data_IF_900459549459
#
_entry.id   IF_900459549459
#
_cell.length_a   1.000
_cell.length_b   1.000
_cell.length_c   1.000
_cell.angle_alpha   90.00
_cell.angle_beta   90.00
_cell.angle_gamma   90.00
#
_symmetry.space_group_name_H-M   'P 1'
#
loop_
_entity.id
_entity.type
_entity.pdbx_description
1 polymer ?
#
# COMPACT_ATOMS: atom_id res chain seq x y z
N UNK A 1 -36.24 -30.04 -31.74
CA UNK A 1 -35.54 -29.37 -30.91
C UNK A 1 -35.45 -28.35 -30.08
N UNK A 2 -36.16 -28.28 -28.71
CA UNK A 2 -36.31 -27.32 -27.85
C UNK A 2 -34.93 -26.43 -27.70
N UNK A 3 -35.57 -25.22 -28.08
CA UNK A 3 -33.93 -24.47 -27.14
C UNK A 3 -34.00 -24.00 -25.84
N UNK A 4 -32.28 -24.26 -25.24
CA UNK A 4 -32.73 -24.62 -23.90
C UNK A 4 -32.19 -22.95 -23.70
N UNK A 5 -33.01 -22.22 -22.67
CA UNK A 5 -32.81 -21.16 -22.10
C UNK A 5 -31.54 -21.28 -20.95
N UNK A 6 -30.62 -20.36 -21.43
CA UNK A 6 -29.65 -20.25 -20.78
C UNK A 6 -29.90 -19.46 -19.21
N UNK A 7 -29.84 -19.71 -17.54
CA UNK A 7 -30.04 -18.97 -16.56
C UNK A 7 -29.45 -17.50 -16.93
N UNK A 8 -30.25 -16.49 -16.07
CA UNK A 8 -29.59 -14.88 -16.26
C UNK A 8 -28.68 -15.16 -15.46
N UNK A 9 -26.85 -14.25 -16.00
CA UNK A 9 -25.85 -14.28 -15.77
C UNK A 9 -25.76 -13.67 -14.03
N UNK A 10 -26.96 -13.51 -13.70
CA UNK A 10 -27.20 -12.10 -12.32
C UNK A 10 -26.66 -12.74 -11.47
N UNK A 11 -27.02 -13.60 -11.01
CA UNK A 11 -26.64 -14.51 -9.40
C UNK A 11 -25.02 -15.29 -9.12
N UNK A 12 -24.55 -14.67 -10.11
CA UNK A 12 -22.75 -14.74 -9.21
C UNK A 12 -21.82 -13.35 -8.62
N UNK A 13 -21.89 -13.26 -7.74
CA UNK A 13 -20.69 -12.24 -6.74
C UNK A 13 -21.53 -10.89 -6.78
N UNK A 14 -22.33 -10.73 -5.84
CA UNK A 14 -22.92 -10.20 -4.77
C UNK A 14 -21.60 -10.26 -3.87
N UNK A 15 -20.31 -9.98 -3.62
CA UNK A 15 -20.01 -10.24 -2.45
C UNK A 15 -19.80 -8.99 -1.94
N UNK A 16 -20.85 -8.68 -0.58
CA UNK A 16 -21.53 -7.59 -0.07
C UNK A 16 -20.05 -6.98 0.88
N UNK A 17 -19.72 -5.94 0.39
CA UNK A 17 -18.20 -5.22 1.13
C UNK A 17 -18.46 -5.21 2.99
N UNK A 18 -18.15 -6.55 3.40
CA UNK A 18 -18.03 -6.62 4.87
C UNK A 18 -16.80 -6.76 5.52
N UNK A 19 -16.24 -5.61 6.40
CA UNK A 19 -14.50 -5.72 6.84
C UNK A 19 -14.44 -6.77 7.55
N UNK A 20 -13.05 -7.40 6.41
CA UNK A 20 -12.20 -8.48 6.95
C UNK A 20 -11.89 -8.76 8.01
N UNK A 21 -13.30 -8.70 9.26
CA UNK A 21 -12.72 -8.76 11.11
C UNK A 21 -11.45 -10.05 11.26
N UNK A 22 -11.17 -10.49 10.33
CA UNK A 22 -9.97 -11.10 10.88
C UNK A 22 -8.70 -10.70 10.51
N UNK A 23 -8.46 -9.55 9.92
CA UNK A 23 -7.43 -8.98 9.70
C UNK A 23 -7.27 -7.41 10.89
N UNK A 24 -8.08 -7.28 11.44
CA UNK A 24 -8.54 -5.86 12.36
C UNK A 24 -7.53 -6.30 13.44
N UNK A 25 -6.74 -7.47 14.29
CA UNK A 25 -5.85 -7.84 15.28
C UNK A 25 -4.43 -7.61 14.65
N UNK A 26 -4.23 -8.15 12.61
CA UNK A 26 -2.96 -7.48 12.59
C UNK A 26 -2.76 -6.24 12.47
N UNK A 27 -3.85 -5.38 12.01
CA UNK A 27 -3.91 -3.66 11.52
C UNK A 27 -3.43 -3.19 13.17
N UNK A 28 -4.48 -3.74 13.93
CA UNK A 28 -3.83 -3.20 15.23
C UNK A 28 -2.38 -3.48 15.85
N UNK A 29 -2.00 -4.47 15.39
CA UNK A 29 -0.49 -5.12 16.20
C UNK A 29 1.12 -3.40 15.06
N UNK A 30 0.24 -3.37 13.81
CA UNK A 30 0.91 -2.79 13.05
C UNK A 30 0.64 -1.07 13.59
N UNK A 31 -1.02 -0.53 14.19
CA UNK A 31 -0.75 0.81 14.54
C UNK A 31 -0.08 0.81 16.08
N UNK A 32 0.03 0.03 16.86
CA UNK A 32 0.87 -0.16 17.73
C UNK A 32 2.30 0.20 17.90
N UNK A 33 2.90 -0.63 16.63
CA UNK A 33 4.01 -0.59 16.05
C UNK A 33 4.53 1.08 15.92
N UNK A 34 3.03 1.36 14.80
CA UNK A 34 3.15 3.06 14.73
C UNK A 34 3.18 4.03 15.70
N UNK A 35 2.07 3.98 16.74
CA UNK A 35 2.57 4.84 18.01
C UNK A 35 3.25 4.50 18.90
N UNK A 36 3.93 3.23 18.71
CA UNK A 36 5.03 2.92 19.44
C UNK A 36 6.61 4.04 19.06
N UNK A 37 6.66 3.27 17.64
CA UNK A 37 7.72 4.05 16.86
C UNK A 37 7.66 5.66 16.89
N UNK A 38 6.05 6.72 16.73
CA UNK A 38 6.25 7.58 17.00
C UNK A 38 6.92 8.61 18.14
N UNK A 39 6.18 7.54 19.35
CA UNK A 39 6.07 7.72 20.58
C UNK A 39 7.89 8.24 20.77
N UNK A 40 8.76 6.87 20.83
CA UNK A 40 9.93 6.23 20.49
C UNK A 40 10.62 8.02 19.84
N UNK A 41 10.35 8.19 18.68
CA UNK A 41 10.73 9.24 18.04
C UNK A 41 10.64 10.74 18.75
N UNK A 42 9.53 10.68 19.34
CA UNK A 42 9.57 12.25 20.15
C UNK A 42 10.48 12.00 21.18
N UNK A 43 10.73 10.81 21.88
CA UNK A 43 11.60 10.75 22.29
C UNK A 43 13.30 10.97 22.46
N UNK A 44 13.57 10.56 21.07
CA UNK A 44 15.07 11.33 20.21
C UNK A 44 14.76 12.08 20.17
N UNK A 45 13.85 12.95 20.52
CA UNK A 45 14.18 15.07 20.20
C UNK A 45 14.34 15.19 20.72
N UNK A 46 14.53 14.82 22.42
CA UNK A 46 14.43 15.46 23.52
C UNK A 46 13.09 16.48 23.90
N UNK A 47 12.20 16.04 23.71
CA UNK A 47 11.14 16.70 23.98
C UNK A 47 10.27 16.53 25.25
N UNK A 48 11.31 15.31 26.25
CA UNK A 48 10.40 15.21 27.27
C UNK A 48 9.15 14.48 26.85
N UNK A 49 9.01 14.06 25.96
CA UNK A 49 7.25 13.09 25.38
C UNK A 49 7.43 11.71 26.23
N UNK A 50 6.41 11.38 27.17
CA UNK A 50 6.57 9.97 27.69
C UNK A 50 6.90 9.24 26.05
N UNK A 51 7.38 7.48 26.37
CA UNK A 51 8.28 6.59 25.85
C UNK A 51 7.84 5.39 26.31
N UNK A 52 7.34 4.49 25.97
CA UNK A 52 7.96 2.94 26.48
C UNK A 52 9.28 2.74 26.19
N UNK A 53 9.81 2.43 27.39
CA UNK A 53 11.28 2.11 27.02
C UNK A 53 11.66 1.67 26.12
N UNK A 54 11.49 0.24 25.34
CA UNK A 54 11.95 -0.43 24.29
C UNK A 54 11.94 1.19 22.84
N UNK A 55 10.65 1.66 22.82
CA UNK A 55 10.36 2.31 21.68
C UNK A 55 11.51 3.18 21.32
N UNK A 56 11.99 3.92 22.12
CA UNK A 56 12.88 5.29 22.07
C UNK A 56 14.12 4.36 21.18
N UNK A 57 14.87 3.48 21.84
CA UNK A 57 15.80 2.86 20.91
C UNK A 57 15.79 1.98 20.32
N UNK A 58 14.58 1.40 19.68
CA UNK A 58 13.72 0.71 18.59
C UNK A 58 13.36 1.48 17.27
N UNK A 59 13.25 2.85 17.68
CA UNK A 59 12.29 3.70 17.09
C UNK A 59 12.45 3.03 15.59
N UNK A 60 13.41 3.25 14.80
CA UNK A 60 13.74 2.48 13.63
C UNK A 60 13.04 1.24 13.05
N UNK A 61 13.61 0.62 13.72
CA UNK A 61 12.99 -0.86 13.66
C UNK A 61 11.56 -1.46 13.88
N UNK A 62 11.18 -0.39 14.83
CA UNK A 62 9.57 -0.12 14.96
C UNK A 62 8.38 0.10 13.63
N UNK A 63 9.50 1.54 13.15
CA UNK A 63 8.67 1.52 11.89
C UNK A 63 8.70 1.30 10.98
N UNK A 64 9.90 0.85 10.79
CA UNK A 64 9.96 -0.17 9.05
C UNK A 64 9.76 -1.64 9.39
N UNK A 65 9.89 -2.48 10.40
CA UNK A 65 9.62 -3.40 10.47
C UNK A 65 8.55 -4.13 11.08
N UNK A 66 8.40 -3.36 12.31
CA UNK A 66 6.95 -3.34 13.31
C UNK A 66 5.70 -2.78 12.54
N UNK A 67 5.75 -1.56 11.96
CA UNK A 67 4.54 -1.14 11.09
C UNK A 67 4.59 -1.43 9.71
N UNK A 68 5.48 -0.90 9.08
CA UNK A 68 5.41 -1.24 7.47
C UNK A 68 5.39 -2.79 7.61
N UNK A 69 6.69 -3.01 7.91
CA UNK A 69 7.30 -4.48 7.72
C UNK A 69 5.17 -5.43 7.68
N UNK A 70 4.66 -5.51 8.79
CA UNK A 70 3.59 -6.15 9.12
C UNK A 70 2.40 -5.10 8.56
N UNK A 71 2.38 -4.33 7.54
CA UNK A 71 1.24 -4.10 6.82
C UNK A 71 1.71 -4.94 5.33
N UNK A 72 2.83 -4.02 4.85
CA UNK A 72 3.59 -4.65 3.29
C UNK A 72 3.18 -6.67 3.26
N UNK A 73 3.53 -7.05 4.82
CA UNK A 73 3.53 -8.49 4.99
C UNK A 73 1.95 -8.75 5.12
N UNK A 74 1.06 -8.19 5.63
CA UNK A 74 -0.15 -8.28 5.38
C UNK A 74 -1.01 -8.29 3.94
N UNK A 75 -0.69 -7.15 3.59
CA UNK A 75 -0.98 -7.14 1.89
C UNK A 75 -0.73 -8.21 1.19
N UNK A 76 0.78 -9.02 1.35
CA UNK A 76 0.90 -10.23 0.82
C UNK A 76 0.25 -11.40 0.80
N UNK A 77 0.12 -11.36 2.53
CA UNK A 77 -0.44 -12.65 2.69
C UNK A 77 -2.44 -12.93 1.97
N UNK A 78 -2.85 -11.36 2.05
CA UNK A 78 -4.16 -11.46 1.13
C UNK A 78 -3.82 -11.85 0.24
N UNK A 79 -2.68 -11.36 -0.99
CA UNK A 79 -2.46 -11.42 -2.39
C UNK A 79 -2.17 -12.85 -2.47
N UNK A 80 -1.91 -13.55 -1.79
CA UNK A 80 -1.70 -14.96 -1.60
C UNK A 80 -2.34 -15.96 -1.37
N UNK A 81 -3.75 -15.75 -0.66
CA UNK A 81 -5.07 -16.57 -0.32
C UNK A 81 -4.73 -17.66 0.20
N UNK A 82 -3.44 -17.21 0.98
CA UNK A 82 -3.27 -18.72 2.14
C UNK A 82 -3.76 -18.48 3.40
N UNK A 83 -4.27 -19.39 4.50
CA UNK A 83 -4.32 -18.74 5.77
C UNK A 83 -2.85 -18.85 6.47
N UNK A 84 -2.18 -19.64 5.86
CA UNK A 84 -0.34 -19.34 6.53
C UNK A 84 0.06 -18.59 6.04
N UNK A 85 -0.10 -17.78 5.06
CA UNK A 85 0.98 -16.43 4.44
C UNK A 85 0.25 -15.34 5.50
N UNK A 86 -0.62 -15.60 6.48
CA UNK A 86 -0.70 -14.27 7.67
C UNK A 86 0.15 -14.90 8.80
N UNK A 87 1.23 -15.92 8.88
CA UNK A 87 2.16 -16.01 10.15
C UNK A 87 3.34 -14.37 9.85
N UNK A 88 3.52 -14.23 8.80
CA UNK A 88 4.34 -13.57 8.57
C UNK A 88 4.26 -11.98 9.39
N UNK A 89 2.62 -11.21 8.78
CA UNK A 89 2.89 -10.15 9.33
C UNK A 89 2.35 -10.23 11.13
N UNK A 90 1.86 -11.91 11.65
CA UNK A 90 1.48 -11.78 12.91
C UNK A 90 2.67 -11.88 13.49
N UNK A 91 4.32 -12.59 13.36
CA UNK A 91 5.26 -12.75 14.05
C UNK A 91 5.89 -11.26 13.97
N UNK A 92 5.59 -10.31 13.01
CA UNK A 92 6.63 -8.65 12.89
C UNK A 92 5.84 -8.26 13.59
N UNK A 93 4.43 -8.02 13.61
CA UNK A 93 3.69 -7.01 14.68
C UNK A 93 4.07 -7.69 15.88
N UNK A 94 3.96 -9.16 16.35
CA UNK A 94 4.28 -9.37 17.84
C UNK A 94 5.60 -8.72 18.33
N UNK A 95 6.52 -9.32 16.91
CA UNK A 95 7.85 -8.05 17.25
C UNK A 95 8.00 -7.32 17.58
N UNK A 96 7.61 -6.09 16.81
CA UNK A 96 7.05 -4.86 17.23
C UNK A 96 6.68 -4.41 18.85
N UNK A 97 5.90 -5.34 18.90
CA UNK A 97 4.96 -5.41 20.82
C UNK A 97 5.98 -5.52 21.26
N UNK A 98 6.90 -6.43 20.97
CA UNK A 98 7.75 -6.92 22.03
C UNK A 98 9.11 -6.05 22.22
N UNK A 99 9.63 -5.32 21.26
CA UNK A 99 10.33 -4.12 21.28
C UNK A 99 9.58 -3.04 22.13
N UNK A 100 8.44 -2.57 22.03
CA UNK A 100 7.36 -1.74 22.80
C UNK A 100 7.54 -2.18 24.53
N UNK A 101 7.66 -3.23 24.76
CA UNK A 101 7.34 -3.86 26.04
C UNK A 101 9.00 -4.06 26.29
N UNK A 102 9.92 -3.36 26.16
CA UNK A 102 11.08 -3.57 26.64
C UNK A 102 11.73 -5.24 26.53
N UNK A 103 11.36 -5.95 25.88
CA UNK A 103 11.94 -7.31 26.01
C UNK A 103 13.21 -7.98 25.44
N UNK A 104 14.31 -8.35 25.97
CA UNK A 104 15.73 -8.18 25.34
C UNK A 104 15.64 -8.82 24.73
N UNK A 105 17.27 -9.02 23.55
CA UNK A 105 17.46 -9.95 22.91
C UNK A 105 17.43 -11.55 23.51
N UNK A 106 17.15 -12.80 22.82
CA UNK A 106 17.20 -12.61 21.29
C UNK A 106 16.04 -12.47 20.88
N UNK A 107 14.48 -12.27 21.43
CA UNK A 107 13.19 -12.11 21.16
C UNK A 107 13.02 -11.89 20.10
N UNK A 108 12.73 -10.33 20.06
CA UNK A 108 12.64 -9.07 19.04
C UNK A 108 13.20 -9.68 17.63
N UNK A 109 14.55 -9.49 17.71
CA UNK A 109 15.18 -10.14 16.63
C UNK A 109 14.73 -11.27 16.06
N UNK A 110 14.64 -12.30 16.78
CA UNK A 110 14.01 -13.63 15.96
C UNK A 110 12.89 -13.42 15.61
N UNK A 111 11.82 -13.64 16.28
CA UNK A 111 10.28 -12.62 16.01
C UNK A 111 10.63 -12.33 14.45
N UNK A 112 11.32 -11.25 14.24
CA UNK A 112 11.34 -10.54 12.91
C UNK A 112 11.96 -10.97 12.00
N UNK A 113 13.02 -12.11 12.34
CA UNK A 113 13.60 -13.12 11.67
C UNK A 113 12.72 -14.14 11.39
N UNK A 114 11.85 -14.88 11.71
CA UNK A 114 10.86 -15.82 11.34
C UNK A 114 9.74 -15.08 10.58
N UNK A 115 9.58 -13.53 10.54
CA UNK A 115 8.33 -13.07 10.21
C UNK A 115 9.31 -12.91 8.25
N UNK A 116 10.03 -12.57 8.33
CA UNK A 116 11.42 -12.00 7.25
C UNK A 116 11.51 -13.45 6.16
N UNK A 117 11.69 -14.78 7.47
CA UNK A 117 11.69 -16.14 6.69
C UNK A 117 10.49 -16.26 5.67
N UNK A 118 9.18 -16.35 6.04
CA UNK A 118 8.07 -16.73 6.03
C UNK A 118 7.46 -15.91 5.12
N UNK A 119 7.85 -14.64 4.79
CA UNK A 119 7.68 -13.33 3.91
C UNK A 119 8.68 -14.11 2.57
N UNK A 120 9.72 -14.57 2.98
CA UNK A 120 10.44 -14.80 1.93
C UNK A 120 9.89 -16.43 1.34
N UNK A 121 9.49 -17.32 2.00
CA UNK A 121 8.60 -18.38 1.42
C UNK A 121 7.26 -18.16 0.88
N UNK A 122 6.71 -17.08 1.38
CA UNK A 122 5.29 -16.60 0.23
C UNK A 122 5.68 -16.22 -0.77
N UNK A 123 6.56 -15.31 -0.95
CA UNK A 123 7.06 -14.94 -2.10
C UNK A 123 7.84 -16.12 -2.78
N UNK A 124 8.66 -16.99 -2.42
CA UNK A 124 8.39 -18.36 -3.07
C UNK A 124 7.48 -19.01 -4.39
N UNK A 125 6.65 -18.85 -3.32
CA UNK A 125 5.38 -19.73 -4.09
C UNK A 125 4.59 -18.52 -4.51
N UNK A 126 4.48 -17.48 -4.37
CA UNK A 126 3.88 -16.53 -5.89
C UNK A 126 4.71 -16.90 -7.30
N UNK A 127 6.51 -16.94 -7.09
CA UNK A 127 7.01 -16.60 -7.90
C UNK A 127 6.53 -17.91 -8.99
N UNK A 128 7.09 -19.11 -8.16
CA UNK A 128 6.31 -20.34 -8.76
C UNK A 128 5.18 -20.44 -9.57
N UNK A 129 4.10 -19.57 -8.60
CA UNK A 129 2.91 -19.49 -9.73
C UNK A 129 3.16 -18.60 -10.70
N UNK A 130 3.99 -17.25 -10.91
CA UNK A 130 3.57 -16.74 -12.24
C UNK A 130 5.34 -15.52 -11.65
N UNK A 131 5.92 -16.28 -13.04
CA UNK A 131 7.70 -15.97 -12.67
C UNK A 131 7.70 -14.36 -13.60
N UNK A 132 7.64 -13.17 -12.70
CA UNK A 132 7.21 -12.08 -13.05
C UNK A 132 8.27 -11.20 -12.59
N UNK A 133 8.70 -10.12 -12.73
CA UNK A 133 10.01 -9.10 -12.28
C UNK A 133 9.59 -8.35 -11.19
N UNK A 134 8.44 -7.93 -11.33
CA UNK A 134 7.90 -7.37 -9.93
C UNK A 134 7.95 -8.26 -8.38
N UNK A 135 7.68 -9.66 -8.97
CA UNK A 135 7.56 -10.83 -7.73
C UNK A 135 9.21 -10.80 -7.36
N UNK A 136 9.71 -10.73 -8.18
CA UNK A 136 11.29 -11.56 -8.43
C UNK A 136 12.06 -9.89 -7.09
N UNK A 137 11.86 -8.47 -7.66
CA UNK A 137 12.32 -7.79 -6.76
C UNK A 137 11.83 -7.64 -5.76
N UNK A 138 10.45 -7.80 -5.33
CA UNK A 138 9.78 -7.92 -3.84
C UNK A 138 10.22 -8.82 -3.09
N UNK A 139 10.80 -10.14 -3.67
CA UNK A 139 11.56 -11.21 -3.01
C UNK A 139 12.64 -11.00 -2.71
N UNK A 140 13.81 -9.93 -3.47
CA UNK A 140 14.92 -9.30 -2.89
C UNK A 140 14.56 -8.53 -1.67
N UNK A 141 13.67 -7.75 -1.74
CA UNK A 141 13.31 -7.14 -0.81
C UNK A 141 12.77 -8.06 0.67
N UNK A 142 12.17 -8.83 0.48
CA UNK A 142 12.11 -9.87 1.65
C UNK A 142 12.94 -10.37 2.12
N UNK A 143 14.63 -10.71 1.06
CA UNK A 143 15.64 -11.38 1.49
C UNK A 143 16.70 -9.86 2.25
N UNK A 144 15.98 -8.69 1.98
CA UNK A 144 17.07 -7.45 2.55
C UNK A 144 16.40 -7.36 3.80
N UNK A 145 14.95 -7.73 3.89
CA UNK A 145 14.35 -7.87 5.60
C UNK A 145 14.78 -9.25 6.69
N UNK A 146 14.97 -10.33 5.82
CA UNK A 146 15.54 -11.33 6.56
C UNK A 146 17.06 -11.40 6.88
N UNK A 147 17.74 -10.67 5.88
CA UNK A 147 19.60 -10.64 6.34
C UNK A 147 19.62 -9.64 7.47
N UNK A 148 18.72 -8.48 7.38
CA UNK A 148 18.57 -7.41 8.17
C UNK A 148 18.42 -7.85 10.20
N UNK A 149 17.06 -9.28 10.25
CA UNK A 149 17.45 -9.58 11.43
C UNK A 149 17.92 -10.56 11.50
N UNK A 150 19.11 -11.52 10.60
CA UNK A 150 19.92 -12.08 10.60
C UNK A 150 21.04 -11.20 11.52
N UNK A 151 21.50 -10.37 10.97
CA UNK A 151 22.79 -9.41 11.34
C UNK A 151 22.16 -8.84 12.50
N UNK A 152 21.06 -8.51 12.77
CA UNK A 152 20.67 -8.03 14.55
C UNK A 152 20.76 -8.89 15.07
N UNK A 153 20.53 -10.05 14.96
CA UNK A 153 20.82 -11.71 15.81
C UNK A 153 22.55 -11.51 16.12
N UNK A 154 22.99 -11.03 15.45
CA UNK A 154 24.41 -11.52 15.95
C UNK A 154 24.88 -10.22 17.42
N UNK A 155 24.11 -9.28 17.49
CA UNK A 155 24.33 -8.42 18.34
C UNK A 155 24.40 -7.11 17.72
N UNK A 156 24.43 -6.97 16.21
CA UNK A 156 24.64 -5.61 15.35
C UNK A 156 23.88 -4.52 16.10
N UNK A 157 24.29 -3.27 16.26
CA UNK A 157 23.50 -2.39 16.94
C UNK A 157 22.41 -1.91 15.67
N UNK A 158 21.24 -0.99 16.40
CA UNK A 158 20.15 -0.46 15.55
C UNK A 158 20.76 -0.05 14.12
N UNK A 159 21.46 1.11 14.40
CA UNK A 159 21.85 1.74 13.23
C UNK A 159 22.93 1.67 12.23
N UNK A 160 24.09 0.36 12.57
CA UNK A 160 23.95 -0.54 11.10
C UNK A 160 22.90 -1.51 10.17
N UNK A 161 22.35 -1.73 10.92
CA UNK A 161 20.70 -2.19 10.17
C UNK A 161 20.44 -1.43 9.06
N UNK A 162 20.57 -0.09 9.16
CA UNK A 162 20.17 1.16 8.57
C UNK A 162 19.65 0.86 6.98
N UNK A 163 21.18 0.32 6.56
CA UNK A 163 20.98 -0.14 4.73
C UNK A 163 20.39 -1.47 4.60
N UNK A 164 20.12 -2.25 5.54
CA UNK A 164 19.28 -3.29 5.24
C UNK A 164 17.82 -2.96 5.52
N UNK A 165 17.44 -2.08 6.40
CA UNK A 165 16.27 -1.84 6.50
C UNK A 165 15.61 -0.29 5.06
N UNK A 166 16.97 0.02 4.17
CA UNK A 166 16.89 0.84 3.18
C UNK A 166 16.20 -0.30 2.31
N UNK A 167 16.96 -1.15 2.31
CA UNK A 167 17.02 -2.02 0.79
C UNK A 167 15.81 -2.87 0.90
N UNK A 168 15.64 -2.87 2.12
CA UNK A 168 14.26 -3.93 2.49
C UNK A 168 12.61 -2.91 1.46
N UNK A 169 12.47 -1.82 1.82
CA UNK A 169 11.81 -0.89 1.92
C UNK A 169 11.37 -0.78 0.49
N UNK A 170 12.32 -0.17 -0.11
CA UNK A 170 13.04 0.22 -1.42
C UNK A 170 12.89 -0.94 -2.46
N UNK A 171 13.34 -2.04 -2.30
CA UNK A 171 12.94 -2.92 -2.95
C UNK A 171 11.70 -3.45 -2.94
N UNK A 172 10.86 -3.66 -1.94
CA UNK A 172 9.75 -3.59 -2.34
C UNK A 172 8.57 -2.93 -2.74
N UNK A 173 8.98 -1.77 -2.62
CA UNK A 173 8.28 -0.30 -2.90
C UNK A 173 8.49 -0.55 -4.75
N UNK A 174 9.72 -0.56 -5.22
CA UNK A 174 9.88 -0.67 -6.66
C UNK A 174 9.53 -1.85 -7.29
N UNK A 175 9.32 -2.69 -6.61
CA UNK A 175 8.86 -3.88 -7.18
C UNK A 175 7.34 -3.80 -7.87
N UNK A 176 6.49 -2.99 -6.20
CA UNK A 176 5.15 -2.76 -6.79
C UNK A 176 4.65 -1.60 -7.71
N UNK A 177 6.08 -1.11 -7.66
CA UNK A 177 5.98 0.17 -8.89
C UNK A 177 5.83 -0.87 -10.22
N UNK A 178 6.72 -1.52 -10.86
CA UNK A 178 7.04 -2.41 -11.48
C UNK A 178 5.75 -3.42 -12.06
N UNK A 179 5.29 -3.31 -10.77
CA UNK A 179 3.76 -3.99 -11.53
C UNK A 179 2.54 -3.31 -11.93
N UNK A 180 2.42 -2.17 -11.62
CA UNK A 180 1.48 -1.10 -12.04
C UNK A 180 2.23 -0.38 -13.62
N UNK A 181 3.26 -0.58 -13.96
CA UNK A 181 3.80 -0.05 -14.88
C UNK A 181 3.99 -0.61 -16.14
N UNK A 182 3.39 -1.85 -16.13
CA UNK A 182 3.46 -2.73 -17.20
C UNK A 182 4.45 -3.27 -18.09
N UNK A 183 5.31 -3.51 -17.41
CA UNK A 183 7.04 -3.78 -17.35
C UNK A 183 7.13 -4.74 -18.44
N UNK A 184 6.12 -6.11 -18.77
CA UNK A 184 5.82 -6.34 -19.57
C UNK A 184 5.89 -5.55 -21.00
N UNK A 185 5.54 -4.86 -21.38
CA UNK A 185 5.61 -3.88 -22.01
C UNK A 185 6.90 -3.63 -22.76
N UNK A 186 8.46 -3.85 -21.57
CA UNK A 186 9.72 -2.97 -21.73
C UNK A 186 11.09 -3.89 -22.29
N UNK A 187 11.62 -3.69 -23.14
CA UNK A 187 12.57 -4.64 -23.79
C UNK A 187 13.27 -5.43 -22.79
N UNK A 188 13.99 -6.41 -23.42
CA UNK A 188 15.09 -6.96 -22.55
C UNK A 188 15.77 -6.02 -21.61
N UNK A 189 16.78 -5.12 -22.70
CA UNK A 189 17.47 -4.36 -22.13
C UNK A 189 16.95 -3.82 -20.72
N UNK A 190 15.23 -3.35 -20.23
CA UNK A 190 14.78 -2.60 -19.83
C UNK A 190 14.51 -3.58 -18.12
N UNK A 191 14.41 -4.73 -18.32
CA UNK A 191 14.62 -5.96 -17.53
C UNK A 191 15.95 -5.88 -16.73
N UNK A 192 16.88 -5.76 -17.40
CA UNK A 192 18.37 -6.36 -17.14
C UNK A 192 18.96 -5.31 -16.29
N UNK A 193 18.14 -4.27 -16.54
CA UNK A 193 19.15 -2.83 -15.96
C UNK A 193 17.94 -2.67 -14.85
N UNK A 194 16.77 -3.35 -14.41
CA UNK A 194 16.02 -3.56 -12.93
C UNK A 194 16.88 -4.73 -12.17
N UNK A 195 17.40 -5.81 -12.42
CA UNK A 195 17.99 -6.69 -12.37
C UNK A 195 19.30 -6.32 -11.54
N UNK A 196 19.75 -5.58 -12.33
CA UNK A 196 21.13 -4.70 -12.00
C UNK A 196 20.84 -3.87 -10.64
N UNK A 197 20.28 -3.43 -10.90
CA UNK A 197 20.11 -1.89 -9.34
C UNK A 197 19.60 -2.16 -8.51
N UNK A 198 18.50 -3.82 -8.47
CA UNK A 198 17.98 -4.28 -7.47
C UNK A 198 19.28 -5.45 -7.00
N UNK A 199 20.06 -5.87 -7.87
CA UNK A 199 20.94 -6.86 -6.96
C UNK A 199 22.10 -5.56 -6.26
N UNK A 200 22.30 -4.36 -7.01
CA UNK A 200 23.50 -3.35 -6.25
C UNK A 200 22.78 -2.73 -5.09
N UNK A 201 21.03 -2.67 -4.59
CA UNK A 201 20.68 -2.34 -3.56
C UNK A 201 20.91 -3.59 -2.96
N UNK A 202 20.72 -4.63 -3.01
CA UNK A 202 21.06 -6.18 -2.07
C UNK A 202 22.03 -6.06 -1.57
N UNK A 203 23.35 -5.86 -2.83
CA UNK A 203 24.73 -6.20 -2.56
C UNK A 203 25.33 -5.11 -1.18
N UNK A 204 25.33 -3.64 -1.51
CA UNK A 204 25.19 -2.58 -0.76
C UNK A 204 25.48 -3.29 0.93
N UNK A 205 24.26 -3.49 1.73
CA UNK A 205 23.92 -3.93 2.93
C UNK A 205 24.62 -5.33 3.17
N UNK A 206 25.26 -6.14 1.94
CA UNK A 206 25.68 -7.60 2.40
C UNK A 206 27.03 -7.09 2.39
N UNK A 207 27.43 -6.02 1.97
CA UNK A 207 29.15 -5.33 1.98
C UNK A 207 29.69 -4.94 3.10
N UNK A 208 28.24 -4.59 3.93
CA UNK A 208 28.29 -3.66 4.78
C UNK A 208 28.93 -4.23 6.24
N UNK A 209 28.52 -5.84 6.23
CA UNK A 209 29.21 -6.79 7.18
C UNK A 209 30.78 -6.54 7.02
N UNK A 210 31.33 -6.44 6.15
CA UNK A 210 32.79 -6.38 6.12
C UNK A 210 33.24 -5.03 5.43
N UNK A 211 32.70 -3.71 5.08
CA UNK A 211 33.15 -2.44 4.66
C UNK A 211 32.23 -1.89 4.68
N UNK A 212 31.96 -1.48 6.17
CA UNK A 212 30.56 -1.10 6.32
C UNK A 212 30.77 0.59 5.15
N UNK A 213 31.60 1.23 5.11
CA UNK A 213 31.66 2.25 3.91
C UNK A 213 31.41 2.18 2.80
N UNK A 214 32.49 1.09 2.19
CA UNK A 214 31.84 0.57 0.88
C UNK A 214 30.55 -0.09 0.34
N UNK A 215 29.77 -0.87 1.60
CA UNK A 215 28.78 -0.93 1.35
C UNK A 215 27.83 -0.27 1.24
N UNK A 216 27.88 0.43 2.27
CA UNK A 216 26.71 2.03 2.05
C UNK A 216 26.89 2.97 0.67
N UNK A 217 27.89 3.03 0.48
CA UNK A 217 28.18 3.79 -1.00
C UNK A 217 27.73 3.03 -2.05
N UNK A 218 28.18 1.38 -2.05
CA UNK A 218 27.41 0.67 -3.53
C UNK A 218 25.60 0.68 -2.95
N UNK A 219 25.08 0.46 -2.04
CA UNK A 219 23.32 1.12 -2.03
C UNK A 219 23.54 2.35 -2.24
N UNK A 220 24.23 3.37 -1.56
CA UNK A 220 23.55 4.39 -2.35
C UNK A 220 23.79 4.49 -4.11
N UNK A 221 25.01 4.35 -4.73
CA UNK A 221 24.53 4.25 -6.04
C UNK A 221 23.00 3.23 -6.45
N UNK A 222 23.09 2.03 -5.60
CA UNK A 222 21.94 2.00 -6.49
C UNK A 222 20.72 2.55 -6.22
N UNK A 223 20.28 2.81 -5.54
CA UNK A 223 19.70 4.26 -4.91
C UNK A 223 19.05 5.39 -5.64
N UNK A 224 20.15 5.94 -6.32
CA UNK A 224 20.54 6.80 -6.96
C UNK A 224 20.35 6.45 -8.61
N UNK A 225 20.59 5.54 -8.90
CA UNK A 225 20.65 4.74 -10.19
C UNK A 225 18.46 4.44 -10.54
N UNK A 226 18.47 3.93 -9.44
CA UNK A 226 16.60 3.40 -9.01
C UNK A 226 15.83 4.83 -9.52
N UNK A 227 16.46 6.08 -8.28
CA UNK A 227 15.66 7.02 -8.40
C UNK A 227 15.53 7.83 -9.73
N UNK A 228 16.69 7.80 -10.49
CA UNK A 228 16.77 8.82 -11.80
C UNK A 228 16.44 7.97 -12.61
N UNK A 229 16.02 6.63 -12.48
CA UNK A 229 15.46 5.64 -13.54
C UNK A 229 14.14 5.70 -13.32
N UNK A 230 13.55 5.84 -12.26
CA UNK A 230 12.11 5.89 -11.92
C UNK A 230 11.29 7.53 -12.28
N UNK A 231 12.28 8.62 -12.23
CA UNK A 231 11.90 9.97 -12.68
C UNK A 231 12.07 9.61 -13.96
N UNK A 232 12.59 9.02 -15.24
CA UNK A 232 12.58 9.14 -16.19
C UNK A 232 11.91 7.79 -16.70
N UNK A 233 10.99 6.75 -16.65
CA UNK A 233 10.20 5.70 -16.97
C UNK A 233 8.83 5.59 -16.24
N UNK A 234 9.41 6.13 -15.23
CA UNK A 234 7.58 5.81 -14.06
C UNK A 234 6.46 6.95 -15.11
N UNK A 235 5.32 5.74 -14.75
CA UNK A 235 4.01 6.90 -15.42
C UNK A 235 3.92 8.20 -14.76
N UNK A 236 3.96 8.32 -13.36
CA UNK A 236 3.84 9.36 -12.67
C UNK A 236 4.28 10.84 -12.89
N UNK A 237 5.37 11.02 -13.84
CA UNK A 237 5.87 12.39 -14.52
C UNK A 237 4.48 12.68 -15.34
N UNK A 238 3.93 11.54 -16.02
CA UNK A 238 3.38 12.18 -17.20
C UNK A 238 1.81 12.14 -16.42
N UNK A 239 1.04 11.29 -15.83
CA UNK A 239 -0.07 11.09 -14.59
C UNK A 239 -0.09 12.72 -13.41
N UNK A 240 1.11 13.11 -13.22
CA UNK A 240 1.14 14.34 -12.49
C UNK A 240 0.44 15.60 -13.24
N UNK A 241 -0.09 15.49 -14.20
CA UNK A 241 -0.78 16.14 -15.08
C UNK A 241 -2.39 15.95 -15.39
N UNK A 242 -2.68 14.62 -14.89
CA UNK A 242 -4.00 14.36 -14.75
C UNK A 242 -4.91 14.84 -13.67
N UNK A 243 -6.16 14.56 -13.37
CA UNK A 243 -7.21 15.10 -12.07
C UNK A 243 -7.12 14.00 -11.08
N UNK A 244 -7.87 14.34 -10.47
CA UNK A 244 -8.14 13.69 -8.81
C UNK A 244 -7.51 12.90 -8.20
N UNK A 245 -7.34 11.41 -7.52
CA UNK A 245 -6.58 10.39 -7.61
C UNK A 245 -5.03 10.26 -8.00
N UNK A 246 -5.31 10.19 -9.34
CA UNK A 246 -3.80 9.63 -9.99
C UNK A 246 -2.85 10.65 -9.76
N UNK A 247 -3.45 11.81 -9.90
CA UNK A 247 -2.41 13.40 -10.04
C UNK A 247 -1.97 13.32 -8.21
N UNK A 248 -2.82 12.81 -7.14
CA UNK A 248 -2.46 12.95 -6.62
C UNK A 248 -1.56 11.92 -5.96
N UNK A 249 -1.08 10.57 -6.47
CA UNK A 249 -0.18 9.55 -6.31
C UNK A 249 0.82 9.86 -6.90
N UNK A 250 0.74 10.50 -8.01
CA UNK A 250 1.93 11.14 -8.86
C UNK A 250 3.09 11.92 -8.36
N UNK A 251 2.00 13.18 -7.35
CA UNK A 251 2.83 13.84 -6.73
C UNK A 251 3.81 12.99 -5.76
N UNK A 252 3.07 12.53 -5.02
CA UNK A 252 3.53 11.57 -4.38
C UNK A 252 4.75 10.49 -4.19
N UNK A 253 4.30 10.51 -5.80
CA UNK A 253 5.54 9.34 -5.96
C UNK A 253 6.65 10.36 -6.62
N UNK A 254 6.71 11.57 -7.26
CA UNK A 254 7.90 12.15 -7.40
C UNK A 254 8.31 12.86 -6.38
N UNK A 255 7.32 13.09 -5.31
CA UNK A 255 7.76 14.16 -4.61
C UNK A 255 9.11 13.04 -3.48
N UNK A 256 8.23 11.82 -3.54
CA UNK A 256 9.03 10.21 -2.74
C UNK A 256 10.46 10.14 -3.57
N UNK A 257 11.05 10.31 -5.04
CA UNK A 257 12.36 9.72 -6.00
C UNK A 257 13.26 10.91 -5.68
N UNK A 258 12.60 12.53 -4.97
CA UNK A 258 13.54 13.30 -4.84
C UNK A 258 14.34 13.25 -3.50
N UNK A 259 13.73 12.55 -2.67
CA UNK A 259 13.81 12.57 -1.28
C UNK A 259 15.08 10.91 -1.30
N UNK A 260 14.34 10.26 -2.18
CA UNK A 260 15.66 9.20 -2.47
C UNK A 260 16.61 9.57 -2.85
N UNK A 261 16.64 9.94 -3.87
CA UNK A 261 17.96 11.06 -4.45
C UNK A 261 18.89 11.58 -3.36
N UNK A 262 18.11 11.99 -2.41
CA UNK A 262 18.87 13.12 -1.56
C UNK A 262 19.74 11.77 -0.63
N UNK A 263 18.64 10.96 -0.01
CA UNK A 263 19.40 9.91 1.25
C UNK A 263 20.79 8.77 -0.25
N UNK A 264 20.76 8.49 -1.11
CA UNK A 264 21.49 7.92 -2.41
C UNK A 264 22.88 8.98 -1.78
N UNK A 265 23.09 10.32 -2.14
CA UNK A 265 23.47 10.96 -2.32
C UNK A 265 24.87 11.18 -0.96
N UNK A 266 23.73 11.19 -0.11
CA UNK A 266 24.36 11.28 1.63
C UNK A 266 25.00 9.93 1.90
N UNK A 267 24.15 9.07 1.35
CA UNK A 267 25.59 7.20 1.50
C UNK A 267 26.80 7.43 0.68
N UNK A 268 26.49 7.85 -0.68
CA UNK A 268 27.49 7.99 -1.76
C UNK A 268 29.02 8.68 -1.46
N UNK A 269 28.61 10.31 -0.66
CA UNK A 269 29.66 11.07 0.06
C UNK A 269 30.30 10.52 1.47
N UNK A 270 29.41 10.10 2.20
CA UNK A 270 29.55 9.95 3.51
C UNK A 270 30.09 8.18 4.01
N UNK A 271 29.47 7.42 3.19
CA UNK A 271 29.64 6.40 3.25
C UNK A 271 29.13 5.54 4.84
N UNK A 272 29.00 5.14 5.43
CA UNK A 272 28.87 4.26 6.82
C UNK A 272 28.38 5.78 7.65
N UNK A 273 27.00 5.52 8.16
CA UNK A 273 26.61 6.81 8.84
C UNK A 273 25.55 5.64 10.09
N UNK A 274 26.64 6.10 11.36
CA UNK A 274 25.69 5.88 12.53
C UNK A 274 25.21 6.97 13.85
N UNK A 275 25.60 8.05 13.41
CA UNK A 275 24.94 8.82 14.04
C UNK A 275 25.14 10.22 13.29
N UNK A 276 24.84 10.82 13.84
CA UNK A 276 24.57 12.31 13.97
C UNK A 276 23.87 13.19 12.77
N UNK A 277 23.85 14.39 12.37
CA UNK A 277 22.96 14.71 11.74
C UNK A 277 22.66 14.55 9.96
N UNK A 278 23.76 13.67 9.40
CA UNK A 278 24.21 13.09 8.26
C UNK A 278 23.26 11.64 8.46
N UNK A 279 23.41 10.91 9.42
CA UNK A 279 22.68 9.94 9.77
C UNK A 279 21.05 10.30 9.85
N UNK A 280 20.66 11.18 10.87
CA UNK A 280 19.54 11.13 10.89
C UNK A 280 18.33 11.73 10.05
N UNK A 281 19.57 12.90 8.66
CA UNK A 281 18.53 13.37 7.62
C UNK A 281 18.53 12.31 6.38
N UNK A 282 19.58 11.28 6.51
CA UNK A 282 19.75 10.24 5.39
C UNK A 282 18.34 9.17 5.78
N UNK A 283 18.51 8.89 6.98
CA UNK A 283 17.26 7.94 7.65
C UNK A 283 15.86 8.30 7.19
N UNK A 284 15.40 10.16 7.89
CA UNK A 284 14.35 10.92 7.55
C UNK A 284 14.21 10.66 6.19
N UNK A 285 15.25 11.13 4.90
CA UNK A 285 14.97 10.81 3.58
C UNK A 285 14.66 9.51 3.08
N UNK A 286 15.13 8.72 3.54
CA UNK A 286 14.30 7.17 2.99
C UNK A 286 13.21 6.61 3.61
N UNK A 287 13.05 7.14 4.76
CA UNK A 287 12.10 6.24 5.03
C UNK A 287 10.61 6.90 5.65
N UNK A 288 10.82 8.49 5.39
CA UNK A 288 10.04 9.20 5.96
C UNK A 288 9.37 9.86 4.64
N UNK A 289 10.80 10.81 3.84
CA UNK A 289 10.25 11.49 2.51
C UNK A 289 10.09 10.55 1.42
N UNK A 290 10.61 9.54 1.16
CA UNK A 290 10.16 7.93 0.31
C UNK A 290 9.27 7.43 0.53
N UNK A 291 9.55 6.63 1.57
CA UNK A 291 8.59 5.97 1.81
C UNK A 291 7.60 5.91 2.34
N UNK A 292 7.43 7.33 3.38
CA UNK A 292 6.09 7.45 3.52
C UNK A 292 5.16 8.14 2.40
N UNK A 293 5.66 8.59 1.83
CA UNK A 293 5.28 9.86 0.71
C UNK A 293 4.67 8.58 -0.58
N UNK A 294 4.88 6.99 -0.74
CA UNK A 294 4.87 6.18 -1.20
C UNK A 294 3.58 5.59 -0.65
N UNK A 295 3.43 5.17 1.00
CA UNK A 295 2.24 5.16 1.95
C UNK A 295 0.84 5.96 0.88
N UNK A 296 1.36 7.45 1.50
CA UNK A 296 0.44 8.36 1.10
C UNK A 296 -0.35 8.17 -0.30
N UNK A 297 0.29 8.03 -1.15
CA UNK A 297 -0.07 7.73 -2.56
C UNK A 297 -0.89 6.87 -2.79
N UNK A 298 -0.28 5.55 -2.10
CA UNK A 298 -0.59 4.11 -2.23
C UNK A 298 -2.15 3.31 -1.51
N UNK A 299 -2.06 4.37 -0.32
CA UNK A 299 -3.00 3.99 0.57
C UNK A 299 -4.48 4.09 -0.12
N UNK A 300 -5.22 5.39 -0.63
CA UNK A 300 -6.39 5.24 -1.04
C UNK A 300 -6.46 3.60 -2.40
N UNK A 301 -5.67 2.96 -2.33
CA UNK A 301 -6.00 1.82 -3.22
C UNK A 301 -5.44 0.57 -2.92
N UNK A 302 -4.05 0.68 -2.09
CA UNK A 302 -4.21 -0.87 -0.67
C UNK A 302 -4.98 -0.79 0.20
N UNK A 303 -5.34 0.24 1.26
CA UNK A 303 -6.01 0.18 1.92
C UNK A 303 -7.79 -0.55 1.66
N UNK A 304 -8.25 -0.09 0.85
CA UNK A 304 -9.56 -0.76 -0.04
C UNK A 304 -9.50 -2.15 -0.14
N UNK A 305 -8.12 -2.43 -0.67
CA UNK A 305 -8.03 -4.18 -1.25
C UNK A 305 -7.96 -5.00 -0.17
N UNK A 306 -7.03 -4.32 0.91
CA UNK A 306 -7.03 -4.75 2.48
C UNK A 306 -8.00 -5.24 3.21
N UNK A 307 -8.92 -3.97 3.05
CA UNK A 307 -9.80 -3.82 4.37
C UNK A 307 -11.17 -4.38 3.68
N UNK A 308 -11.04 -4.41 2.33
CA UNK A 308 -12.70 -4.36 1.48
C UNK A 308 -13.77 -3.06 1.88
N UNK A 309 -12.90 -2.16 1.78
CA UNK A 309 -13.80 -0.85 1.80
C UNK A 309 -13.47 -0.08 1.00
N UNK A 310 -14.45 1.18 0.94
CA UNK A 310 -14.00 1.90 -0.29
C UNK A 310 -13.25 3.01 0.06
N UNK A 311 -11.95 4.12 0.35
CA UNK A 311 -11.36 4.91 0.06
C UNK A 311 -11.52 5.94 -0.65
N UNK A 312 -12.49 7.21 -0.47
CA UNK A 312 -12.27 8.53 -1.72
C UNK A 312 -11.08 9.19 -1.99
N UNK A 313 -11.03 9.28 -2.60
CA UNK A 313 -9.52 10.84 -2.60
C UNK A 313 -10.86 12.13 -2.03
N UNK A 314 -9.84 12.79 -1.23
CA UNK A 314 -9.98 13.97 -0.67
C UNK A 314 -9.16 15.04 -1.05
N UNK A 315 -9.58 16.46 -1.34
CA UNK A 315 -8.67 17.35 -1.49
C UNK A 315 -7.76 18.35 -0.10
N UNK A 316 -8.44 17.27 0.70
CA UNK A 316 -7.54 17.34 2.18
C UNK A 316 -5.95 16.08 2.18
N UNK A 317 -6.40 15.30 0.99
CA UNK A 317 -5.26 14.55 1.41
C UNK A 317 -3.73 14.99 0.38
N UNK A 318 -4.03 16.49 -0.11
CA UNK A 318 -2.67 17.33 -0.51
C UNK A 318 -2.33 18.14 0.59
N UNK A 319 -2.85 18.67 1.56
CA UNK A 319 -2.36 19.30 3.16
C UNK A 319 -1.58 18.10 3.81
N UNK A 320 -2.20 17.08 4.07
CA UNK A 320 -1.10 16.08 5.05
C UNK A 320 -0.06 15.88 4.08
N UNK A 321 0.29 15.76 2.38
CA UNK A 321 1.14 15.65 2.20
C UNK A 321 2.64 17.07 2.18
N UNK A 322 1.62 18.06 1.91
CA UNK A 322 2.29 19.31 2.21
C UNK A 322 3.32 19.19 3.59
N UNK A 323 2.10 19.20 4.62
CA UNK A 323 2.35 19.30 6.19
C UNK A 323 3.82 18.40 6.40
N UNK A 324 3.75 16.65 5.54
CA UNK A 324 5.12 16.25 5.38
C UNK A 324 6.22 16.61 5.00
N UNK A 325 5.65 17.42 3.68
CA UNK A 325 7.12 17.67 3.42
C UNK A 325 7.81 18.97 3.83
N UNK A 326 6.88 19.93 4.08
CA UNK A 326 7.56 21.08 5.00
C UNK A 326 8.16 20.62 6.41
N UNK A 327 7.26 19.42 7.19
CA UNK A 327 8.34 18.89 8.03
C UNK A 327 9.52 18.32 7.97
N UNK A 328 9.72 18.15 7.03
CA UNK A 328 11.18 17.07 6.25
C UNK A 328 11.95 18.13 5.93
N UNK A 329 11.52 18.97 5.56
CA UNK A 329 12.63 20.12 5.04
C UNK A 329 12.75 21.26 6.10
N UNK A 330 11.99 21.18 6.85
CA UNK A 330 12.44 21.99 8.58
C UNK A 330 13.31 21.61 9.01
N UNK A 331 12.88 19.91 8.84
CA UNK A 331 14.26 19.03 9.61
C UNK A 331 15.31 18.50 9.53
N UNK A 332 15.17 18.52 7.87
CA UNK A 332 16.70 18.52 7.28
C UNK A 332 17.35 19.31 6.84
N UNK A 333 16.68 20.30 6.17
CA UNK A 333 17.44 21.46 5.67
C UNK A 333 17.50 22.06 7.22
N UNK A 334 17.04 22.50 7.99
CA UNK A 334 16.65 23.82 8.79
C UNK A 334 17.70 23.02 9.96
N UNK A 335 17.01 21.72 10.65
CA UNK A 335 17.85 21.07 11.40
C UNK A 335 19.13 20.49 11.00
N UNK A 336 19.07 19.55 10.26
CA UNK A 336 19.87 18.66 10.13
C UNK A 336 21.52 19.31 9.58
N UNK A 337 20.94 20.54 8.15
CA UNK A 337 21.99 21.12 7.55
C UNK A 337 22.46 21.84 7.78
N UNK A 338 21.75 22.65 8.53
CA UNK A 338 22.35 24.48 8.88
C UNK A 338 22.32 24.31 10.53
N UNK A 339 22.40 22.92 11.42
CA UNK A 339 22.40 23.00 12.46
C UNK A 339 21.31 24.10 13.26
N UNK A 340 19.86 24.16 13.20
CA UNK A 340 19.41 24.91 13.86
C UNK A 340 18.62 23.73 14.67
N UNK A 341 18.70 23.60 16.11
CA UNK A 341 18.11 22.91 16.73
C UNK A 341 16.94 22.61 17.07
N UNK A 342 16.14 24.08 16.96
CA UNK A 342 14.61 24.05 17.08
C UNK A 342 13.85 23.94 15.84
N UNK A 343 14.35 24.15 14.51
CA UNK A 343 14.24 23.61 13.06
C UNK A 343 13.75 22.41 13.25
N UNK A 344 14.84 21.04 13.70
CA UNK A 344 14.96 19.74 13.79
C UNK A 344 14.07 19.32 14.58
N UNK A 345 13.33 19.87 15.87
CA UNK A 345 12.59 19.52 16.64
C UNK A 345 10.96 20.16 16.63
N UNK A 346 10.77 20.93 15.90
CA UNK A 346 9.55 21.64 15.11
C UNK A 346 9.05 20.67 13.69
N UNK A 347 10.16 20.31 12.75
CA UNK A 347 9.94 19.56 11.54
C UNK A 347 9.69 18.22 11.88
N UNK A 348 10.44 17.52 13.33
CA UNK A 348 10.40 16.51 13.45
C UNK A 348 8.94 16.14 14.49
N UNK A 349 8.48 17.33 15.23
CA UNK A 349 6.57 17.30 15.85
C UNK A 349 5.84 17.07 15.03
N UNK A 350 6.06 18.20 13.82
CA UNK A 350 5.53 18.25 12.62
C UNK A 350 5.04 16.92 11.80
N UNK A 351 5.81 16.15 11.71
CA UNK A 351 6.28 15.09 11.32
C UNK A 351 5.46 13.84 11.98
N UNK A 352 5.40 13.97 12.89
CA UNK A 352 4.29 12.92 13.81
C UNK A 352 2.85 13.40 13.32
N UNK A 353 2.92 14.66 13.61
CA UNK A 353 1.12 15.89 13.41
C UNK A 353 0.87 14.78 11.77
N UNK A 354 2.16 15.41 11.25
CA UNK A 354 1.22 14.53 9.43
C UNK A 354 0.46 13.25 9.65
N UNK A 355 1.74 11.87 10.11
CA UNK A 355 1.37 10.85 10.42
C UNK A 355 -0.16 10.33 11.34
N UNK A 356 -0.15 11.62 12.15
CA UNK A 356 -1.30 11.02 12.95
C UNK A 356 -2.45 11.38 12.22
N UNK A 357 -2.29 12.74 11.52
CA UNK A 357 -3.91 13.27 10.52
C UNK A 357 -3.60 12.65 9.38
N UNK A 358 -3.01 11.79 8.61
CA UNK A 358 -3.13 10.47 7.23
C UNK A 358 -3.90 9.91 8.21
N UNK A 359 -3.13 9.36 9.54
CA UNK A 359 -4.26 7.94 9.70
C UNK A 359 -5.64 8.17 10.75
N UNK A 360 -6.13 9.48 10.72
CA UNK A 360 -7.20 9.74 11.44
C UNK A 360 -8.34 10.01 9.93
N UNK A 361 -7.48 10.59 8.90
CA UNK A 361 -8.21 11.14 7.29
C UNK A 361 -8.49 9.91 6.89
N UNK A 362 -7.38 8.78 6.76
CA UNK A 362 -7.60 7.85 6.62
C UNK A 362 -8.81 6.80 6.80
N UNK A 363 -9.09 6.47 8.56
CA UNK A 363 -9.85 6.09 9.51
C UNK A 363 -11.36 6.88 9.34
N UNK A 364 -11.46 7.99 8.94
CA UNK A 364 -12.61 9.00 9.08
C UNK A 364 -13.06 8.75 7.60
N UNK A 365 -12.35 7.93 6.83
CA UNK A 365 -13.13 8.32 5.45
C UNK A 365 -13.41 6.50 4.96
N UNK A 366 -12.83 5.65 5.80
CA UNK A 366 -13.53 4.25 5.67
C UNK A 366 -14.43 4.64 6.96
N UNK A 367 -14.98 4.88 7.83
CA UNK A 367 -16.23 5.25 8.39
C UNK A 367 -17.00 5.68 8.14
N UNK A 368 -17.19 6.74 7.03
CA UNK A 368 -17.64 7.44 6.29
C UNK A 368 -18.48 6.22 5.18
N UNK A 369 -17.45 5.96 4.88
CA UNK A 369 -18.06 4.97 3.43
C UNK A 369 -18.55 3.71 4.27
N UNK A 370 -18.92 3.30 5.27
CA UNK A 370 -19.33 2.34 6.34
C UNK A 370 -20.70 3.14 6.29
N UNK A 371 -20.94 4.00 6.78
CA UNK A 371 -22.29 4.21 7.15
C UNK A 371 -23.25 4.80 5.65
N UNK A 372 -22.61 5.40 4.79
CA UNK A 372 -23.60 5.53 3.52
C UNK A 372 -24.00 4.10 3.06
N UNK A 373 -22.90 3.45 3.23
CA UNK A 373 -23.54 1.76 2.94
C UNK A 373 -24.66 1.00 3.22
N UNK A 374 -24.95 1.44 5.07
CA UNK A 374 -25.46 1.08 5.54
C UNK A 374 -26.84 1.56 5.49
N UNK A 375 -26.83 2.57 5.54
CA UNK A 375 -28.18 3.57 5.40
C UNK A 375 -28.97 3.59 3.96
N UNK A 376 -27.83 3.02 2.93
CA UNK A 376 -28.69 2.70 1.72
C UNK A 376 -29.12 1.12 1.64
N UNK A 377 -28.78 0.61 2.47
CA UNK A 377 -29.12 -0.73 2.39
C UNK A 377 -30.17 -1.02 3.61
N UNK A 378 -31.01 0.33 4.31
CA UNK A 378 -31.69 0.06 5.61
C UNK A 378 -33.34 0.54 4.56
N UNK A 379 -33.13 1.39 3.46
CA UNK A 379 -34.37 1.87 2.31
C UNK A 379 -34.46 0.62 1.57
N UNK A 380 -35.63 -0.31 2.35
CA UNK A 380 -36.45 -1.31 1.76
C UNK A 380 -36.99 -0.63 0.35
N UNK A 381 -37.39 -1.12 -0.43
CA UNK A 381 -37.70 -0.86 -1.85
C UNK A 381 -39.53 -0.45 -1.37
N UNK A 382 -40.20 0.25 -1.33
CA UNK A 382 -41.68 0.13 -0.65
C UNK A 382 -41.92 -1.10 -1.65
N UNK A 383 -42.82 -1.63 -0.81
CA UNK A 383 -44.01 -3.13 -1.43
C UNK A 383 -44.83 -2.57 -1.90
N UNK A 384 -44.75 -2.34 -3.03
CA UNK A 384 -45.85 -2.10 -4.35
C UNK A 384 -46.32 -3.58 -4.36
N UNK A 385 -47.01 -3.13 -3.11
CA UNK A 385 -48.44 -4.26 -3.21
C UNK A 385 -48.88 -4.61 -4.42
N UNK A 386 -48.88 -5.92 -4.63
CA UNK A 386 -49.52 -6.89 -6.33
C UNK A 386 -50.78 -6.67 -6.39
N UNK A 387 -52.03 -5.94 -5.81
CA UNK A 387 -53.25 -5.81 -5.55
C UNK A 387 -53.56 -4.60 -6.34
N UNK A 388 -53.58 -3.99 -6.84
CA UNK A 388 -53.94 -2.71 -8.12
C UNK A 388 -53.65 -3.00 -9.48
N UNK A 389 -52.75 -4.15 -10.02
CA UNK A 389 -52.23 -4.23 -11.55
C UNK A 389 -53.23 -5.45 -11.83
N UNK A 390 -53.80 -6.42 -10.78
CA UNK A 390 -55.09 -7.53 -11.51
C UNK A 390 -56.42 -7.12 -11.56
N UNK A 391 -56.62 -5.93 -11.15
CA UNK A 391 -57.73 -5.20 -11.20
C UNK A 391 -58.15 -4.72 -12.79
N UNK A 392 -56.78 -3.62 -13.15
CA UNK A 392 -57.30 -3.72 -14.62
C UNK A 392 -57.19 -4.78 -15.78
N UNK A 393 -56.40 -5.66 -15.41
CA UNK A 393 -56.50 -6.46 -16.41
C UNK A 393 -57.52 -7.59 -17.05
N UNK A 394 -58.59 -7.37 -15.80
CA UNK A 394 -59.22 -8.67 -15.65
C UNK A 394 -60.82 -7.32 -16.21
N UNK A 395 -60.83 -5.97 -16.67
CA UNK A 395 -61.91 -5.61 -17.07
C UNK A 395 -61.89 -5.38 -18.71
N UNK A 396 -60.15 -5.46 -18.99
CA UNK A 396 -60.08 -4.85 -20.63
C UNK A 396 -60.51 -6.40 -21.48
N UNK A 397 -60.35 -7.84 -20.66
CA UNK A 397 -60.42 -8.77 -21.38
C UNK A 397 -62.21 -9.40 -21.47
N UNK A 398 -62.88 -7.94 -20.79
CA UNK A 398 -64.68 -8.54 -21.08
C UNK A 398 -65.21 -7.50 -22.08
N UNK A 399 -64.44 -6.49 -22.88
CA UNK A 399 -64.98 -5.49 -23.18
C UNK A 399 -64.71 -6.09 -25.16
N UNK A 400 -63.67 -7.12 -25.19
CA UNK A 400 -63.25 -7.23 -27.13
C UNK A 400 -64.11 -8.55 -27.40
N UNK A 401 -64.79 -9.49 -26.55
CA UNK A 401 -65.71 -10.55 -26.91
C UNK A 401 -67.01 -10.24 -27.40
N UNK A 402 -67.37 -8.84 -27.16
CA UNK A 402 -68.90 -8.59 -27.38
C UNK A 402 -69.08 -7.87 -28.51
N UNK A 403 -68.22 -7.55 -29.74
CA UNK A 403 -68.36 -7.30 -30.93
C UNK A 403 -67.36 -7.75 -32.23
N UNK A 404 -67.84 -9.22 -32.15
CA UNK A 404 -67.60 -10.23 -33.27
C UNK A 404 -68.86 -11.19 -33.15
N UNK A 405 -70.17 -10.23 -33.27
CA UNK A 405 -71.23 -10.68 -33.63
C UNK A 405 -72.16 -9.65 -34.49
N UNK A 406 -72.31 -9.53 -35.21
CA UNK A 406 -73.33 -8.52 -36.30
C UNK A 406 -73.23 -8.52 -37.57
N UNK A 407 -72.76 -9.00 -38.86
CA UNK A 407 -73.14 -8.73 -39.92
C UNK A 407 -73.49 -9.78 -40.79
N UNK A 408 -74.40 -10.47 -41.31
CA UNK A 408 -74.61 -11.33 -42.14
C UNK A 408 -75.37 -10.30 -43.54
N UNK A 409 -74.87 -10.73 -44.79
CA UNK A 409 -76.18 -11.21 -45.77
C UNK A 409 -75.20 -10.65 -47.49
N UNK A 410 -75.06 -11.46 -47.89
CA UNK A 410 -75.29 -11.65 -49.63
C UNK A 410 -74.74 -10.99 -50.57
N UNK A 411 -74.51 -11.25 -51.64
CA UNK A 411 -74.93 -12.11 -52.78
C UNK A 411 -73.98 -12.69 -53.76
N UNK A 412 -74.03 -13.51 -54.39
CA UNK A 412 -72.92 -14.06 -55.79
C UNK A 412 -73.99 -13.79 -57.25
N UNK A 413 -73.34 -14.29 -58.27
CA UNK A 413 -71.79 -14.33 -58.73
C UNK A 413 -70.97 -14.07 -59.81
N UNK A 414 -69.98 -14.30 -60.59
CA UNK A 414 -69.97 -14.20 -62.17
C UNK A 414 -68.62 -14.55 -62.10
N UNK A 415 -68.59 -15.36 -63.40
CA UNK A 415 -67.05 -15.91 -64.10
C UNK A 415 -66.52 -14.53 -65.07
N UNK A 416 -65.29 -14.81 -65.43
CA UNK A 416 -64.58 -14.78 -66.69
C UNK A 416 -63.18 -15.19 -66.71
N UNK A 417 -62.17 -15.81 -67.33
CA UNK A 417 -61.58 -16.18 -68.15
C UNK A 417 -60.05 -15.67 -68.15
N UNK A 418 -59.02 -16.16 -68.32
CA UNK A 418 -57.71 -16.22 -68.57
C UNK A 418 -58.04 -15.66 -70.57
N UNK A 419 -56.95 -14.94 -70.74
CA UNK A 419 -55.85 -15.32 -70.75
C UNK A 419 -54.33 -14.34 -70.98
N UNK A 420 -53.54 -15.29 -70.73
CA UNK A 420 -52.02 -14.78 -71.62
C UNK A 420 -50.83 -14.23 -70.45
#
# INVERSE_FOLDING_TARGET
MPQSSLPPVAALVASRPGLARHRVPVLALAAASLLGGLAGGLARLGTGSPSPDGAAAGHGVLMTLGFLGTLIALERAVALRRAWGYLAPVLSGVGGLAIIAGVPAPWPPLLTAAAGAWLCGGYVVMWQRQQTLHITVEALGALAWWGCAMVWLTGTDLPGLAPWLAAYIVLTIAGERLELARVALLGRRYREAVLVWSALILAGPVLTIWWPSAGARVLGVGLLVLSAWLVRYDVARHTVRAHGLTRYMAACLLAGYVWLGVAAGMWIWHGSLTQGPAYDATLHAVFLGFAMSMVFGHAPVILPAVLRVRLPHHPRDYAVLVLLHVSLTLRIVGGDLAGLESLRAAGGILGVVALLVFVANSATSVYGARRATQDSGGSRPPQDTPQRAATAATKATTATTARATSTTSATPPQHQEEPR
#
